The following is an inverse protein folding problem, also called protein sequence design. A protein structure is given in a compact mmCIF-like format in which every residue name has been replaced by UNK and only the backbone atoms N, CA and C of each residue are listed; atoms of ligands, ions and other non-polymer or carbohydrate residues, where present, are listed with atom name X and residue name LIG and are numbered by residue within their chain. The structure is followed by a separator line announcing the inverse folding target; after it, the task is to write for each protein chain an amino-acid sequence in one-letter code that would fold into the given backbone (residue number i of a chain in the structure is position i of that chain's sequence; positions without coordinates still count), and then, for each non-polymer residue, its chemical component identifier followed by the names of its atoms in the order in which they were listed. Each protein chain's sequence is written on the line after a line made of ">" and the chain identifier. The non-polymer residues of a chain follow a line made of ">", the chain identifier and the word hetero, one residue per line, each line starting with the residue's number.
data_IF_079766713647
#
_entry.id   IF_079766713647
#
_cell.length_a   1.000
_cell.length_b   1.000
_cell.length_c   1.000
_cell.angle_alpha   90.00
_cell.angle_beta   90.00
_cell.angle_gamma   90.00
#
_symmetry.space_group_name_H-M   'P 1'
#
loop_
_entity.id
_entity.type
_entity.pdbx_description
1 polymer ?
#
# COMPACT_ATOMS: atom_id res chain seq x y z
N UNK A 1 6.16 5.95 -7.10
CA UNK A 1 6.60 4.60 -7.22
C UNK A 1 5.51 4.05 -6.70
N UNK A 2 5.44 2.48 -7.45
CA UNK A 2 4.74 1.14 -7.31
C UNK A 2 5.48 0.22 -6.37
N UNK A 3 4.20 -0.36 -6.00
CA UNK A 3 4.40 -1.40 -4.72
C UNK A 3 3.13 -2.36 -5.26
N UNK A 4 4.33 -3.63 -5.03
CA UNK A 4 2.72 -4.47 -5.34
C UNK A 4 3.98 -6.36 -4.06
N UNK A 5 3.03 -6.47 -3.75
CA UNK A 5 3.46 -7.33 -2.73
C UNK A 5 2.94 -8.76 -2.37
N UNK A 6 3.18 -9.88 -1.92
CA UNK A 6 2.23 -11.14 -1.63
C UNK A 6 2.92 -11.42 -0.44
N UNK A 7 1.70 -11.51 0.65
CA UNK A 7 1.87 -11.45 1.74
C UNK A 7 1.32 -12.58 2.41
N UNK A 8 1.54 -14.22 3.25
CA UNK A 8 1.09 -14.84 3.85
C UNK A 8 1.10 -14.44 5.55
N UNK A 9 -0.16 -14.64 5.85
CA UNK A 9 -0.21 -14.35 7.07
C UNK A 9 -0.45 -15.60 8.12
N UNK A 10 1.19 -15.79 8.96
CA UNK A 10 1.27 -16.82 9.79
C UNK A 10 0.36 -17.19 11.14
N UNK A 11 0.32 -18.28 11.80
CA UNK A 11 -1.08 -18.58 12.73
C UNK A 11 -0.71 -17.66 14.36
N UNK A 12 0.18 -17.12 13.78
CA UNK A 12 0.69 -16.32 14.90
C UNK A 12 -0.20 -14.64 15.20
N UNK A 13 -0.29 -14.25 13.70
CA UNK A 13 -0.95 -13.51 13.63
C UNK A 13 0.13 -12.50 12.99
N UNK A 14 1.62 -12.82 12.99
CA UNK A 14 2.52 -11.94 12.14
C UNK A 14 2.22 -12.49 10.84
N UNK A 15 3.12 -11.83 9.47
CA UNK A 15 3.11 -11.99 8.17
C UNK A 15 4.39 -12.16 7.25
N UNK A 16 4.77 -12.81 6.13
CA UNK A 16 5.86 -13.19 6.08
C UNK A 16 5.22 -12.09 4.61
N UNK A 17 6.38 -11.64 4.05
CA UNK A 17 6.46 -10.64 2.67
C UNK A 17 7.25 -11.97 2.18
N UNK A 18 6.09 -12.79 0.88
CA UNK A 18 7.32 -13.87 0.52
C UNK A 18 7.58 -12.55 -1.41
N UNK A 19 6.70 -11.71 -1.28
CA UNK A 19 7.18 -10.70 -2.69
C UNK A 19 7.36 -9.08 -2.17
N UNK A 20 8.35 -8.53 -3.08
CA UNK A 20 8.05 -7.12 -2.64
C UNK A 20 8.72 -5.98 -3.83
N UNK A 21 7.90 -6.45 -4.83
CA UNK A 21 8.13 -5.17 -5.94
C UNK A 21 8.32 -4.06 -5.76
N UNK A 22 9.21 -3.08 -6.05
CA UNK A 22 9.08 -1.63 -5.93
C UNK A 22 9.83 -1.39 -6.90
N UNK A 23 9.15 -0.70 -7.93
CA UNK A 23 9.60 0.39 -9.49
C UNK A 23 9.61 1.76 -8.60
N UNK A 24 10.25 2.74 -8.74
CA UNK A 24 10.88 4.05 -8.30
C UNK A 24 10.73 4.88 -9.98
N UNK A 25 10.08 5.92 -9.78
CA UNK A 25 9.94 6.92 -10.63
C UNK A 25 11.09 8.43 -10.66
N UNK A 26 11.85 8.10 -9.74
CA UNK A 26 12.52 8.95 -8.90
C UNK A 26 13.17 10.15 -10.34
N UNK A 27 13.78 8.87 -11.09
CA UNK A 27 14.16 9.78 -12.23
C UNK A 27 13.89 10.18 -13.42
N UNK A 28 12.08 9.87 -13.77
CA UNK A 28 10.99 10.04 -14.46
C UNK A 28 10.43 11.76 -13.85
N UNK A 29 10.35 11.79 -12.85
CA UNK A 29 10.13 13.05 -12.00
C UNK A 29 11.19 14.28 -11.47
N UNK A 30 12.52 14.20 -11.54
CA UNK A 30 13.14 14.84 -11.59
C UNK A 30 13.21 16.40 -12.15
N UNK A 31 13.13 15.65 -13.54
CA UNK A 31 13.06 16.88 -14.37
C UNK A 31 11.99 18.09 -14.66
N UNK A 32 11.37 17.54 -12.97
CA UNK A 32 9.97 18.45 -13.48
C UNK A 32 9.77 19.10 -11.52
N UNK A 33 10.93 18.74 -11.04
CA UNK A 33 11.25 19.33 -9.36
C UNK A 33 9.58 18.58 -8.94
N UNK A 34 9.24 17.97 -8.59
CA UNK A 34 8.40 17.12 -8.03
C UNK A 34 7.43 16.07 -8.66
N UNK A 35 6.20 15.46 -8.09
CA UNK A 35 5.82 14.30 -9.24
C UNK A 35 4.76 14.86 -9.87
N UNK A 36 4.68 14.59 -11.21
CA UNK A 36 3.36 15.53 -11.90
C UNK A 36 2.55 13.85 -11.81
N UNK A 37 1.34 14.40 -11.17
CA UNK A 37 0.29 13.27 -11.01
C UNK A 37 -0.21 11.91 -12.39
N UNK A 38 -0.12 13.12 -13.30
CA UNK A 38 -0.34 12.70 -15.14
C UNK A 38 0.65 11.48 -15.71
N UNK A 39 1.51 11.72 -15.30
CA UNK A 39 2.78 11.13 -15.84
C UNK A 39 3.06 9.63 -15.06
N UNK A 40 2.62 10.12 -13.58
CA UNK A 40 2.62 8.95 -12.43
C UNK A 40 1.64 7.86 -13.02
N UNK A 41 0.16 8.54 -12.98
CA UNK A 41 -0.81 7.41 -13.36
C UNK A 41 0.15 6.64 -15.10
N UNK A 42 0.01 7.21 -16.12
CA UNK A 42 0.33 6.94 -16.87
C UNK A 42 1.51 5.55 -16.89
N UNK A 43 2.64 6.16 -16.42
CA UNK A 43 4.08 4.82 -15.85
C UNK A 43 3.49 3.75 -15.04
N UNK A 44 2.32 3.94 -14.05
CA UNK A 44 1.65 2.98 -13.39
C UNK A 44 1.07 2.50 -14.18
N UNK A 45 -0.06 2.52 -15.34
CA UNK A 45 -0.10 1.25 -16.42
C UNK A 45 0.53 0.88 -17.56
N UNK A 46 1.96 1.50 -17.77
CA UNK A 46 2.66 1.40 -18.37
C UNK A 46 3.33 -0.19 -17.73
N UNK A 47 3.37 -0.19 -16.68
CA UNK A 47 4.77 -0.99 -15.80
C UNK A 47 3.75 -1.38 -14.81
N UNK A 48 2.27 -1.93 -14.45
CA UNK A 48 1.68 -2.81 -14.03
C UNK A 48 1.44 -4.13 -13.87
N UNK A 49 1.25 -4.51 -14.83
CA UNK A 49 1.17 -5.98 -15.58
C UNK A 49 2.97 -6.51 -15.05
N UNK A 50 3.79 -6.05 -15.50
CA UNK A 50 5.20 -6.48 -15.29
C UNK A 50 5.18 -6.67 -13.65
N UNK A 51 5.19 -5.60 -13.14
CA UNK A 51 5.07 -6.04 -11.57
C UNK A 51 4.12 -6.82 -11.17
N UNK A 52 3.42 -7.27 -11.41
CA UNK A 52 2.49 -8.06 -10.66
C UNK A 52 2.73 -9.05 -11.12
N UNK A 53 3.33 -9.41 -12.33
CA UNK A 53 3.52 -11.02 -12.58
C UNK A 53 5.61 -11.06 -12.11
N UNK A 54 6.23 -10.50 -11.81
CA UNK A 54 7.26 -10.47 -11.25
C UNK A 54 6.56 -10.95 -9.67
N UNK A 55 6.21 -9.85 -9.32
CA UNK A 55 5.37 -9.97 -7.56
C UNK A 55 5.06 -11.76 -7.63
N UNK A 56 4.43 -12.27 -8.40
CA UNK A 56 3.37 -13.42 -8.56
C UNK A 56 4.58 -14.70 -8.77
N UNK A 57 5.55 -14.55 -9.58
CA UNK A 57 7.33 -15.31 -9.97
C UNK A 57 7.96 -15.51 -8.67
N UNK A 58 8.33 -14.36 -8.43
CA UNK A 58 8.94 -14.32 -7.21
C UNK A 58 8.32 -14.82 -6.14
N UNK A 59 7.45 -15.09 -5.41
CA UNK A 59 6.37 -15.35 -3.94
C UNK A 59 6.32 -17.21 -4.57
N UNK A 60 6.04 -17.71 -6.31
CA UNK A 60 6.30 -18.70 -6.32
C UNK A 60 4.66 -19.22 -6.10
N UNK A 61 3.65 -18.28 -5.94
CA UNK A 61 1.93 -18.33 -5.84
C UNK A 61 1.71 -17.64 -7.34
N UNK A 62 0.37 -18.49 -7.42
CA UNK A 62 -0.27 -18.18 -8.85
C UNK A 62 -1.78 -17.29 -8.19
N UNK A 63 -2.18 -16.65 -9.11
CA UNK A 63 -3.32 -15.86 -8.56
C UNK A 63 -4.78 -16.53 -8.23
N UNK A 64 -4.68 -18.06 -8.49
CA UNK A 64 -5.92 -18.84 -7.96
C UNK A 64 -5.48 -19.29 -6.55
N UNK A 65 -4.05 -19.23 -6.20
CA UNK A 65 -4.09 -19.54 -4.64
C UNK A 65 -3.70 -18.48 -4.05
N UNK A 66 -4.13 -17.25 -4.09
CA UNK A 66 -4.22 -15.90 -3.53
C UNK A 66 -6.18 -16.16 -2.88
N UNK A 67 -6.03 -15.64 -1.40
CA UNK A 67 -7.07 -15.77 -0.34
C UNK A 67 -8.02 -14.65 -0.89
N UNK A 68 -7.03 -13.16 -1.61
CA UNK A 68 -7.65 -12.05 -1.08
C UNK A 68 -7.08 -11.01 -1.95
N UNK A 69 -7.20 -9.81 -2.62
CA UNK A 69 -6.97 -8.75 -2.92
C UNK A 69 -6.97 -7.93 -2.66
N UNK A 70 -5.58 -6.88 -2.43
CA UNK A 70 -5.89 -5.35 -1.42
C UNK A 70 -5.31 -4.44 -2.25
N UNK A 71 -5.94 -3.53 -2.60
CA UNK A 71 -5.18 -2.03 -2.67
C UNK A 71 -5.54 -1.03 -2.08
N UNK A 72 -4.62 -0.15 -2.10
CA UNK A 72 -4.95 1.56 -1.19
C UNK A 72 -5.96 2.08 -1.79
N UNK A 73 -7.11 2.78 -0.98
CA UNK A 73 -8.04 3.39 -1.54
C UNK A 73 -7.88 4.87 -1.40
N UNK A 74 -7.16 5.35 -0.49
CA UNK A 74 -7.24 7.04 -0.02
C UNK A 74 -6.25 7.47 1.43
N UNK A 75 -6.46 8.39 1.79
CA UNK A 75 -6.04 9.35 0.73
C UNK A 75 -4.51 9.11 0.21
N UNK A 76 -4.23 9.87 -0.72
CA UNK A 76 -3.22 10.14 -2.26
C UNK A 76 -3.66 10.82 -3.54
N UNK A 77 -2.54 10.72 -4.47
CA UNK A 77 -3.20 11.05 -5.84
C UNK A 77 -4.11 10.13 -6.60
N UNK A 78 -4.59 10.79 -6.74
CA UNK A 78 -6.50 10.38 -7.36
C UNK A 78 -6.08 9.00 -7.90
N UNK A 79 -5.62 9.92 -9.15
CA UNK A 79 -5.49 9.49 -10.81
C UNK A 79 -4.54 8.02 -10.49
N UNK A 80 -3.48 8.06 -9.53
CA UNK A 80 -2.86 6.99 -9.54
C UNK A 80 -3.37 5.53 -8.50
N UNK A 81 -4.27 6.25 -7.79
CA UNK A 81 -5.21 5.36 -6.96
C UNK A 81 -6.15 4.64 -7.16
N UNK A 82 -6.58 5.44 -8.40
CA UNK A 82 -8.18 4.65 -9.48
C UNK A 82 -7.27 3.85 -10.14
N UNK A 83 -5.89 3.85 -10.86
CA UNK A 83 -5.30 2.89 -11.45
C UNK A 83 -5.41 1.57 -10.65
N UNK A 84 -4.66 1.64 -9.24
CA UNK A 84 -4.14 0.84 -8.52
C UNK A 84 -5.53 -0.11 -8.13
N UNK A 85 -6.61 0.93 -7.87
CA UNK A 85 -7.83 0.35 -7.08
C UNK A 85 -8.70 -0.71 -8.10
N UNK A 86 -8.45 0.03 -9.69
CA UNK A 86 -9.37 -0.66 -10.74
C UNK A 86 -8.59 -2.27 -11.05
N UNK A 87 -7.63 -1.90 -11.19
CA UNK A 87 -6.29 -3.28 -11.31
C UNK A 87 -6.84 -3.90 -9.91
N UNK A 88 -6.51 -4.19 -9.18
CA UNK A 88 -7.15 -4.90 -7.80
C UNK A 88 -8.39 -5.47 -7.88
N UNK A 89 -9.15 -4.34 -8.29
CA UNK A 89 -10.41 -4.78 -8.43
C UNK A 89 -10.81 -5.83 -9.37
N UNK A 90 -10.16 -5.76 -10.38
CA UNK A 90 -10.44 -6.67 -11.83
C UNK A 90 -9.55 -8.39 -11.54
N UNK A 91 -8.57 -8.23 -11.06
CA UNK A 91 -7.88 -9.22 -10.49
C UNK A 91 -8.78 -9.99 -9.68
N UNK A 92 -9.41 -9.30 -8.20
CA UNK A 92 -10.08 -9.85 -7.79
C UNK A 92 -11.24 -10.54 -8.03
N UNK A 93 -12.27 -9.27 -9.11
CA UNK A 93 -13.15 -10.24 -10.10
C UNK A 93 -12.71 -11.30 -10.72
N UNK A 94 -11.90 -11.44 -11.78
CA UNK A 94 -11.26 -12.58 -12.41
C UNK A 94 -10.85 -13.69 -11.40
N UNK A 95 -10.53 -13.67 -10.82
CA UNK A 95 -10.20 -14.83 -9.81
C UNK A 95 -11.15 -15.36 -8.66
N UNK A 96 -12.48 -14.50 -8.50
CA UNK A 96 -13.41 -14.89 -7.64
C UNK A 96 -12.80 -14.88 -6.33
N UNK A 97 -12.18 -13.87 -5.83
CA UNK A 97 -11.26 -13.54 -4.62
C UNK A 97 -11.84 -12.53 -4.25
N UNK A 98 -11.96 -12.09 -2.73
CA UNK A 98 -12.64 -11.25 -2.03
C UNK A 98 -11.56 -9.48 -2.35
N UNK A 99 -11.84 -8.43 -1.98
CA UNK A 99 -11.69 -7.40 -2.58
C UNK A 99 -11.72 -6.35 -1.15
N UNK A 100 -9.80 -5.99 -0.67
CA UNK A 100 -10.67 -4.80 0.53
C UNK A 100 -9.49 -3.52 0.08
N UNK A 101 -10.32 -2.61 0.14
CA UNK A 101 -9.81 -0.89 -0.19
C UNK A 101 -9.28 -0.80 0.95
N UNK A 102 -7.47 -0.40 1.33
CA UNK A 102 -7.02 -0.30 2.81
C UNK A 102 -6.93 1.60 2.56
N UNK A 103 -7.17 2.19 3.68
CA UNK A 103 -6.66 3.67 4.04
C UNK A 103 -5.01 3.11 4.32
N UNK A 104 -4.79 4.40 3.49
CA UNK A 104 -2.99 4.31 3.05
C UNK A 104 -2.36 5.20 4.51
N UNK A 105 -3.02 5.59 5.39
CA UNK A 105 -2.58 6.13 6.69
C UNK A 105 -2.43 5.05 7.39
N UNK A 106 -3.65 3.76 7.46
CA UNK A 106 -3.75 3.20 8.25
C UNK A 106 -2.87 1.59 7.77
N UNK A 107 -2.44 1.74 6.48
CA UNK A 107 -1.47 0.74 6.26
C UNK A 107 -0.01 0.96 6.62
N UNK A 108 0.19 2.66 7.07
CA UNK A 108 1.15 3.23 7.45
C UNK A 108 1.19 2.66 9.05
N UNK A 109 0.13 2.80 9.76
CA UNK A 109 0.22 2.17 11.24
C UNK A 109 0.34 1.36 11.80
N UNK A 110 -0.40 0.40 10.74
CA UNK A 110 -0.50 -1.46 11.15
C UNK A 110 1.13 -1.88 10.88
N UNK A 111 1.64 -1.46 9.82
CA UNK A 111 3.04 -2.09 8.79
C UNK A 111 3.98 -2.51 9.96
N UNK A 112 3.76 -2.20 11.27
CA UNK A 112 4.79 -2.79 11.98
C UNK A 112 4.19 -4.56 12.48
N UNK A 113 3.28 -4.26 12.64
CA UNK A 113 2.49 -5.12 12.73
C UNK A 113 3.09 -6.60 12.10
N UNK A 114 3.76 -6.59 11.25
CA UNK A 114 4.15 -7.33 9.96
C UNK A 114 4.67 -8.48 10.67
N UNK A 115 5.94 -7.58 11.47
CA UNK A 115 6.42 -8.40 11.61
C UNK A 115 6.42 -8.88 13.58
N UNK A 116 5.85 -8.02 13.91
CA UNK A 116 5.77 -8.21 15.45
C UNK A 116 4.57 -7.96 16.31
N UNK A 117 3.81 -8.60 16.68
CA UNK A 117 2.50 -8.60 17.07
C UNK A 117 2.31 -7.11 18.60
N UNK A 118 1.56 -6.01 17.76
CA UNK A 118 1.70 -5.00 18.76
C UNK A 118 0.56 -4.70 19.28
N UNK A 119 0.53 -4.22 20.53
CA UNK A 119 -0.38 -4.01 21.33
C UNK A 119 -1.47 -2.78 21.09
N UNK A 120 -2.60 -2.97 21.05
CA UNK A 120 -3.44 -1.19 20.82
C UNK A 120 -3.56 -1.08 22.77
N UNK A 121 -3.52 0.37 22.62
CA UNK A 121 -3.54 1.14 21.97
C UNK A 121 -2.05 1.76 22.01
N UNK A 122 -1.64 2.45 21.15
CA UNK A 122 -0.27 2.88 20.67
C UNK A 122 0.30 4.49 20.10
N UNK A 123 1.05 5.11 20.28
CA UNK A 123 0.78 6.19 19.80
C UNK A 123 1.91 5.91 18.34
N UNK A 124 1.79 6.61 16.87
CA UNK A 124 2.55 6.74 16.12
C UNK A 124 3.02 7.93 15.87
N UNK A 125 3.84 8.40 15.40
CA UNK A 125 4.75 9.70 14.66
C UNK A 125 4.94 9.53 13.35
N UNK A 126 3.99 9.73 12.68
CA UNK A 126 4.17 9.79 11.00
C UNK A 126 4.81 10.90 10.42
N UNK A 127 6.18 10.26 10.21
CA UNK A 127 6.83 11.66 9.57
C UNK A 127 7.06 11.18 7.80
N UNK A 128 6.79 11.87 6.64
CA UNK A 128 6.77 11.75 5.43
C UNK A 128 7.00 13.39 4.72
N UNK A 129 7.52 13.40 3.91
CA UNK A 129 8.01 15.03 2.68
C UNK A 129 6.77 15.67 2.60
N UNK A 130 5.25 15.08 2.97
CA UNK A 130 4.22 16.38 2.94
C UNK A 130 3.94 16.86 4.36
N UNK A 131 3.56 15.62 5.34
CA UNK A 131 3.41 16.41 6.09
C UNK A 131 4.00 15.57 7.54
N UNK A 132 3.79 15.68 8.62
CA UNK A 132 4.32 15.29 9.79
C UNK A 132 3.03 15.23 11.29
N UNK A 133 2.46 14.13 11.35
CA UNK A 133 1.55 13.74 12.32
C UNK A 133 2.20 13.20 13.63
N UNK A 134 0.92 13.29 14.67
CA UNK A 134 0.96 12.03 15.76
C UNK A 134 -0.72 11.36 15.37
N UNK A 135 -0.13 10.22 15.59
CA UNK A 135 -1.92 9.33 15.55
C UNK A 135 -1.97 8.40 16.87
N UNK A 136 -3.11 8.57 17.52
CA UNK A 136 -3.84 7.30 18.58
C UNK A 136 -3.89 6.37 17.75
N UNK A 137 -3.53 4.89 17.43
CA UNK A 137 -3.62 3.93 16.64
C UNK A 137 -4.71 2.77 18.17
N UNK A 138 -5.96 2.91 18.20
CA UNK A 138 -6.49 2.31 19.10
C UNK A 138 -7.06 0.67 18.84
N UNK A 139 -7.14 0.68 17.77
CA UNK A 139 -7.10 -0.80 16.88
C UNK A 139 -7.28 -1.05 15.29
N UNK A 140 -7.57 -2.00 14.79
CA UNK A 140 -7.50 -2.02 13.16
C UNK A 140 -8.91 -1.12 13.16
N UNK A 141 -8.98 -0.43 11.88
CA UNK A 141 -9.59 0.72 11.65
C UNK A 141 -10.03 2.00 12.64
N UNK A 142 -9.21 1.72 13.38
CA UNK A 142 -9.05 3.02 14.38
C UNK A 142 -8.50 3.98 14.75
N UNK A 143 -8.33 4.88 14.09
CA UNK A 143 -7.22 5.96 14.17
C UNK A 143 -7.57 7.18 14.77
N UNK A 144 -6.91 7.47 15.61
CA UNK A 144 -7.20 9.00 15.75
C UNK A 144 -6.32 10.02 15.40
N UNK A 145 -6.58 11.24 15.41
CA UNK A 145 -5.45 12.06 14.76
C UNK A 145 -5.40 12.99 16.19
N UNK A 146 -4.40 13.48 16.61
CA UNK A 146 -4.13 14.23 17.27
C UNK A 146 -4.18 15.83 17.09
N UNK A 147 -2.66 15.70 16.48
CA UNK A 147 -2.69 17.05 15.80
C UNK A 147 -1.98 16.76 15.10
N UNK A 148 -1.62 18.19 14.13
CA UNK A 148 -0.96 18.47 13.05
C UNK A 148 0.68 18.85 13.30
N UNK A 149 1.47 18.10 13.91
CA UNK A 149 2.55 19.01 14.24
C UNK A 149 3.29 20.01 13.52
N UNK A 150 2.89 20.42 12.62
CA UNK A 150 3.28 21.56 11.55
C UNK A 150 2.45 22.91 11.96
N UNK A 151 1.56 22.91 12.47
CA UNK A 151 0.88 24.15 13.02
C UNK A 151 1.36 24.57 14.55
N UNK A 152 2.54 24.18 14.66
CA UNK A 152 3.50 24.59 16.20
C UNK A 152 4.43 25.96 15.71
#
# INVERSE_FOLDING_TARGET
>A
MYKRQIIRENDNGTADILSNIVSSQIEEHKKFGGVVPELAARAHLENIEYIIDTALKESKISIDELDGVAATAGPGLIVCLTVGLNIGKSIAAFSNKPFIGVNHLEGHALSPGLEKKIKFPYLLLLISGGHTQFLIVKDVNCLLYTSDAADE
#
